data_IF_248839770734
#
_entry.id   IF_248839770734
#
_cell.length_a   1.000
_cell.length_b   1.000
_cell.length_c   1.000
_cell.angle_alpha   90.00
_cell.angle_beta   90.00
_cell.angle_gamma   90.00
#
_symmetry.space_group_name_H-M   'P 1'
#
loop_
_entity.id
_entity.type
_entity.pdbx_description
1 polymer ?
#
# COMPACT_ATOMS: atom_id res chain seq x y z
N UNK A 1 6.52 13.93 47.41
CA UNK A 1 5.57 14.26 45.68
C UNK A 1 4.88 13.42 45.10
N UNK A 2 5.22 12.09 45.58
CA UNK A 2 4.73 11.04 44.60
C UNK A 2 3.37 10.67 45.10
N UNK A 3 2.49 10.94 45.60
CA UNK A 3 1.09 11.25 46.17
C UNK A 3 0.33 11.47 45.10
N UNK A 4 0.57 13.13 44.79
CA UNK A 4 0.04 13.50 43.98
C UNK A 4 -0.13 12.82 42.16
N UNK A 5 0.91 11.88 41.38
CA UNK A 5 1.33 11.40 40.47
C UNK A 5 0.42 10.16 40.64
N UNK A 6 0.18 9.65 41.52
CA UNK A 6 -0.17 8.60 41.79
C UNK A 6 -1.38 8.98 41.88
N UNK A 7 -1.84 8.83 42.19
CA UNK A 7 -3.64 9.26 42.34
C UNK A 7 -3.91 9.97 41.00
N UNK A 8 -3.42 11.11 40.49
CA UNK A 8 -3.23 11.68 38.77
C UNK A 8 -3.37 10.12 37.85
N UNK A 9 -2.53 9.31 38.22
CA UNK A 9 -2.51 8.17 37.33
C UNK A 9 -3.75 7.22 37.52
N UNK A 10 -3.88 6.78 38.62
CA UNK A 10 -5.06 6.18 39.26
C UNK A 10 -6.64 6.66 38.60
N UNK A 11 -6.56 7.85 38.32
CA UNK A 11 -8.01 8.74 37.79
C UNK A 11 -8.34 8.32 36.68
N UNK A 12 -6.77 8.59 35.36
CA UNK A 12 -6.97 7.99 34.31
C UNK A 12 -7.18 7.05 34.05
N UNK A 13 -6.53 5.74 34.88
CA UNK A 13 -6.59 4.11 34.37
C UNK A 13 -8.58 3.95 34.67
N UNK A 14 -8.98 4.62 35.76
CA UNK A 14 -10.49 3.88 35.92
C UNK A 14 -11.20 4.55 34.55
N UNK A 15 -10.95 6.24 34.54
CA UNK A 15 -11.69 6.74 33.41
C UNK A 15 -11.18 6.60 32.11
N UNK A 16 -10.26 5.87 31.62
CA UNK A 16 -9.13 5.93 30.79
C UNK A 16 -8.36 5.35 30.58
N UNK A 17 -8.91 3.20 30.55
CA UNK A 17 -7.67 2.40 30.73
C UNK A 17 -6.63 2.52 29.44
N UNK A 18 -5.98 2.67 29.64
CA UNK A 18 -5.10 1.83 27.84
C UNK A 18 -5.28 0.72 27.35
N UNK A 19 -6.23 0.41 26.42
CA UNK A 19 -6.02 -0.81 25.91
C UNK A 19 -5.46 -0.80 24.78
N UNK A 20 -4.70 -1.38 25.35
CA UNK A 20 -3.32 -2.21 23.62
C UNK A 20 -4.50 -3.28 23.01
N UNK A 21 -4.17 -3.26 21.58
CA UNK A 21 -4.50 -3.80 20.58
C UNK A 21 -3.44 -4.57 19.97
N UNK A 22 -3.23 -5.52 19.93
CA UNK A 22 -2.62 -6.29 18.86
C UNK A 22 -2.58 -6.11 17.32
N UNK A 23 -1.96 -5.44 16.40
CA UNK A 23 -2.98 -5.71 15.18
C UNK A 23 -2.30 -5.94 14.38
N UNK A 24 -2.28 -7.25 13.74
CA UNK A 24 -1.36 -8.30 12.71
C UNK A 24 -1.67 -7.35 11.37
N UNK A 25 -0.59 -6.97 10.70
CA UNK A 25 -0.38 -6.26 9.29
C UNK A 25 -0.29 -7.34 8.69
N UNK A 26 -0.73 -8.57 8.61
CA UNK A 26 -0.55 -9.76 7.55
C UNK A 26 -0.70 -8.90 6.57
N UNK A 27 0.42 -8.80 5.60
CA UNK A 27 0.19 -8.13 4.12
C UNK A 27 -0.80 -8.84 3.40
N UNK A 28 -2.14 -9.13 2.81
CA UNK A 28 -3.05 -9.15 2.65
C UNK A 28 -2.51 -9.75 0.87
N UNK A 29 -1.28 -9.20 0.21
CA UNK A 29 -0.92 -9.23 -0.89
C UNK A 29 0.72 -9.38 -0.95
N UNK A 30 1.15 -10.42 -0.37
CA UNK A 30 3.16 -10.42 -0.08
C UNK A 30 3.48 -10.71 -1.50
N UNK A 31 2.75 -11.15 -2.73
CA UNK A 31 3.33 -11.03 -4.33
C UNK A 31 3.12 -9.16 -4.50
N UNK A 32 2.32 -8.54 -3.88
CA UNK A 32 2.13 -7.45 -4.13
C UNK A 32 3.69 -6.22 -3.76
N UNK A 33 4.56 -6.50 -4.56
CA UNK A 33 5.67 -5.89 -4.17
C UNK A 33 5.74 -4.68 -4.54
N UNK A 34 6.65 -3.74 -4.27
CA UNK A 34 6.86 -2.18 -4.78
C UNK A 34 6.77 -2.46 -5.88
N UNK A 35 7.52 -3.22 -6.92
CA UNK A 35 7.93 -2.71 -8.17
C UNK A 35 6.35 -2.94 -9.28
N UNK A 36 5.56 -3.89 -8.52
CA UNK A 36 3.90 -3.52 -8.51
C UNK A 36 3.09 -2.64 -8.76
N UNK A 37 3.91 -2.03 -7.40
CA UNK A 37 3.26 -0.27 -7.24
C UNK A 37 4.20 0.91 -8.12
N UNK A 38 4.83 0.66 -8.43
CA UNK A 38 5.78 1.54 -9.44
C UNK A 38 5.50 1.31 -10.74
N UNK A 39 4.83 0.39 -11.30
CA UNK A 39 4.54 -0.02 -12.08
C UNK A 39 3.09 0.83 -12.75
N UNK A 40 2.14 0.14 -11.24
CA UNK A 40 0.61 0.99 -11.47
C UNK A 40 0.92 2.38 -11.21
N UNK A 41 1.87 3.23 -10.52
CA UNK A 41 2.16 4.32 -10.64
C UNK A 41 2.73 4.91 -12.35
N UNK A 42 3.58 4.06 -13.15
CA UNK A 42 3.99 4.75 -14.06
C UNK A 42 2.65 4.69 -14.94
N UNK A 43 1.49 3.84 -15.08
CA UNK A 43 0.37 3.50 -16.14
C UNK A 43 -0.53 5.04 -15.42
N UNK A 44 -0.54 5.38 -14.15
CA UNK A 44 -1.45 6.49 -13.71
C UNK A 44 -1.12 7.63 -14.14
N UNK A 45 0.29 7.89 -14.39
CA UNK A 45 0.85 9.11 -15.24
C UNK A 45 0.73 9.17 -16.81
N UNK A 46 0.58 7.81 -17.42
CA UNK A 46 0.71 7.39 -19.40
C UNK A 46 -1.54 7.85 -19.18
N UNK A 47 -2.27 7.05 -18.50
CA UNK A 47 -3.48 7.76 -18.06
C UNK A 47 -3.72 9.34 -18.48
N UNK A 48 -3.07 9.57 -17.39
CA UNK A 48 -3.38 11.03 -17.19
C UNK A 48 -2.73 12.15 -18.26
N UNK A 49 -1.65 11.73 -18.95
CA UNK A 49 -1.19 12.38 -20.44
C UNK A 49 -2.05 11.67 -21.26
N UNK A 50 -2.42 10.66 -21.20
CA UNK A 50 -4.01 10.71 -22.74
C UNK A 50 -5.05 11.42 -22.10
N UNK A 51 -5.74 11.49 -20.76
CA UNK A 51 -7.17 12.72 -20.47
C UNK A 51 -6.49 13.55 -20.82
N UNK A 52 -5.23 14.36 -20.54
CA UNK A 52 -4.81 15.82 -20.74
C UNK A 52 -5.02 15.86 -22.45
N UNK A 53 -4.11 15.53 -23.07
CA UNK A 53 -3.65 15.30 -24.77
C UNK A 53 -4.50 15.05 -25.72
N UNK A 54 -5.41 13.82 -25.22
CA UNK A 54 -6.08 13.36 -25.69
C UNK A 54 -5.67 12.55 -27.20
N UNK A 55 -4.22 12.36 -27.48
CA UNK A 55 -3.57 12.22 -28.28
C UNK A 55 -3.54 10.45 -28.55
N UNK A 56 -3.48 10.01 -29.71
CA UNK A 56 -3.69 8.81 -30.17
C UNK A 56 -2.46 8.05 -29.20
N UNK A 57 -1.35 8.95 -29.63
CA UNK A 57 0.52 7.57 -29.18
C UNK A 57 0.11 7.89 -27.36
N UNK A 58 -0.32 8.80 -26.31
CA UNK A 58 -0.38 8.20 -25.29
C UNK A 58 -1.47 7.35 -25.15
N UNK A 59 -2.37 6.80 -25.63
CA UNK A 59 -3.66 6.46 -25.63
C UNK A 59 -3.10 4.37 -25.78
N UNK A 60 -2.25 5.03 -26.72
CA UNK A 60 -0.95 3.48 -27.52
C UNK A 60 -0.19 3.04 -26.18
N UNK A 61 0.70 4.19 -25.92
CA UNK A 61 1.52 3.71 -24.59
C UNK A 61 1.08 3.22 -23.38
N UNK A 62 -0.80 4.17 -23.18
CA UNK A 62 -1.26 3.57 -21.88
C UNK A 62 -1.57 2.18 -21.99
N UNK A 63 -2.45 1.87 -23.17
CA UNK A 63 -2.40 0.23 -23.56
C UNK A 63 -1.71 -0.84 -23.55
N UNK A 64 -0.22 -0.35 -23.86
CA UNK A 64 0.67 -1.72 -23.95
C UNK A 64 1.33 -1.55 -22.55
N UNK A 65 0.97 -0.27 -21.97
CA UNK A 65 1.39 -0.54 -20.23
C UNK A 65 0.73 -1.20 -19.53
N UNK A 66 -0.78 -0.86 -19.71
CA UNK A 66 -1.81 -2.09 -19.34
C UNK A 66 -1.53 -3.40 -19.22
N UNK A 67 -0.96 -3.52 -20.52
CA UNK A 67 -0.96 -5.45 -21.27
C UNK A 67 0.09 -5.80 -20.06
N UNK A 68 1.65 -5.25 -20.23
CA UNK A 68 2.73 -5.61 -19.43
C UNK A 68 2.27 -5.58 -17.71
N UNK A 69 1.48 -4.24 -17.42
CA UNK A 69 1.46 -4.44 -16.34
C UNK A 69 0.76 -5.93 -15.41
N UNK A 70 -0.66 -5.96 -16.77
CA UNK A 70 -1.45 -7.44 -16.49
C UNK A 70 -0.40 -9.06 -16.11
N UNK A 71 0.65 -8.88 -17.35
CA UNK A 71 1.83 -9.55 -17.27
C UNK A 71 2.23 -10.07 -16.35
N UNK A 72 2.86 -9.00 -15.58
CA UNK A 72 4.16 -8.62 -14.03
C UNK A 72 3.05 -9.02 -13.17
N UNK A 73 1.37 -9.00 -13.00
CA UNK A 73 1.00 -9.37 -12.10
C UNK A 73 0.15 -10.66 -12.40
N UNK A 74 0.25 -11.25 -13.32
CA UNK A 74 0.00 -12.78 -13.88
C UNK A 74 0.61 -13.50 -12.98
N UNK A 75 2.00 -13.21 -13.49
CA UNK A 75 3.57 -13.94 -12.91
C UNK A 75 3.56 -13.55 -11.47
N UNK A 76 3.35 -12.58 -10.62
CA UNK A 76 3.73 -12.45 -9.45
C UNK A 76 2.39 -13.28 -8.86
N UNK A 77 1.17 -13.20 -9.06
CA UNK A 77 -0.09 -13.95 -8.33
C UNK A 77 0.32 -15.38 -8.74
N UNK A 78 1.37 -16.16 -9.73
CA UNK A 78 1.38 -17.67 -9.92
C UNK A 78 2.38 -18.08 -9.20
N UNK A 79 3.65 -17.42 -8.54
CA UNK A 79 4.38 -17.76 -7.93
C UNK A 79 4.97 -17.29 -6.60
N UNK A 80 5.25 -18.49 -5.58
CA UNK A 80 5.08 -18.64 -4.51
C UNK A 80 5.99 -17.55 -3.86
N UNK A 81 5.99 -16.43 -2.69
CA UNK A 81 6.74 -15.71 -2.13
C UNK A 81 8.27 -16.13 -2.12
N UNK A 82 9.07 -15.19 -3.27
CA UNK A 82 10.52 -14.90 -3.60
C UNK A 82 11.46 -13.89 -2.46
N UNK A 83 12.13 -14.66 -1.25
CA UNK A 83 12.44 -13.35 -0.96
C UNK A 83 13.29 -12.37 -1.96
N UNK A 84 13.23 -11.03 -1.53
CA UNK A 84 14.01 -10.30 -2.43
C UNK A 84 15.62 -9.75 -1.23
N UNK A 85 16.51 -9.88 -2.11
CA UNK A 85 17.80 -10.17 -1.59
C UNK A 85 18.16 -8.33 -1.59
#
# INVERSE_FOLDING_TARGET
MDHYNNSLSSILDIHAPLKTRTVNFTRSAPWYTNQHRAMKRSGRVLERAYTTSGLTVHKLAYREHQKSYAKALSSASCVPITPQQ
#
